data_IF_068827421943
#
_entry.id   IF_068827421943
#
_cell.length_a   1.000
_cell.length_b   1.000
_cell.length_c   1.000
_cell.angle_alpha   90.00
_cell.angle_beta   90.00
_cell.angle_gamma   90.00
#
_symmetry.space_group_name_H-M   'P 1'
#
loop_
_entity.id
_entity.type
_entity.pdbx_description
1 polymer ?
#
# COMPACT_ATOMS: atom_id res chain seq x y z
N UNK A 1 -11.10 13.29 16.87
CA UNK A 1 -11.02 13.60 18.42
C UNK A 1 -10.18 12.71 19.45
N UNK A 2 -10.02 11.64 19.11
CA UNK A 2 -9.50 10.67 20.15
C UNK A 2 -7.89 10.91 19.98
N UNK A 3 -7.27 11.19 18.60
CA UNK A 3 -6.00 11.47 18.85
C UNK A 3 -5.02 12.17 19.58
N UNK A 4 -5.41 13.58 20.26
CA UNK A 4 -5.21 14.59 21.22
C UNK A 4 -4.76 13.95 22.18
N UNK A 5 -6.07 13.08 23.25
CA UNK A 5 -6.20 12.97 24.41
C UNK A 5 -4.77 11.83 24.88
N UNK A 6 -4.35 11.02 23.76
CA UNK A 6 -3.38 10.10 23.71
C UNK A 6 -1.91 11.22 23.98
N UNK A 7 -1.68 12.46 23.10
CA UNK A 7 -0.44 12.54 22.87
C UNK A 7 -0.83 13.57 24.01
N UNK A 8 -1.49 14.16 24.76
CA UNK A 8 -1.39 14.78 26.22
C UNK A 8 -0.99 14.13 27.30
N UNK A 9 -1.46 12.93 27.38
CA UNK A 9 -1.47 12.04 28.28
C UNK A 9 0.10 11.42 28.50
N UNK A 10 0.99 11.40 26.95
CA UNK A 10 1.88 10.54 27.13
C UNK A 10 2.97 11.68 27.00
N UNK A 11 2.67 13.06 27.06
CA UNK A 11 3.44 14.05 27.77
C UNK A 11 3.78 14.17 28.97
N UNK A 12 2.27 14.25 29.73
CA UNK A 12 2.71 14.43 31.45
C UNK A 12 3.04 13.36 31.66
N UNK A 13 2.97 12.19 31.07
CA UNK A 13 3.93 11.28 31.54
C UNK A 13 5.55 10.99 32.07
N UNK A 14 5.89 11.52 30.39
CA UNK A 14 7.62 12.24 30.24
C UNK A 14 7.82 13.53 30.72
N UNK A 15 7.21 14.19 31.38
CA UNK A 15 7.18 14.79 31.81
C UNK A 15 7.19 14.85 33.69
N UNK A 16 6.49 14.25 33.70
CA UNK A 16 6.15 13.54 35.49
C UNK A 16 7.73 12.40 35.63
N UNK A 17 8.21 11.42 34.61
CA UNK A 17 9.06 11.09 35.30
C UNK A 17 10.72 11.73 35.41
N UNK A 18 10.52 12.83 34.50
CA UNK A 18 11.80 14.01 34.46
C UNK A 18 12.12 14.35 35.45
N UNK A 19 11.00 15.15 36.08
CA UNK A 19 10.81 15.91 37.05
C UNK A 19 11.21 15.01 38.22
N UNK A 20 10.52 13.19 37.94
CA UNK A 20 11.01 12.72 39.38
C UNK A 20 12.44 12.19 39.40
N UNK A 21 13.26 12.14 38.43
CA UNK A 21 14.25 11.74 37.80
C UNK A 21 15.34 12.96 38.31
N UNK A 22 15.07 14.06 38.28
CA UNK A 22 15.61 15.50 39.13
C UNK A 22 15.68 15.24 40.28
N UNK A 23 14.70 15.33 40.59
CA UNK A 23 14.19 15.43 42.58
C UNK A 23 15.37 14.25 43.36
N UNK A 24 15.13 12.63 42.29
CA UNK A 24 15.88 11.76 42.94
C UNK A 24 17.15 11.71 43.16
N UNK A 25 17.75 12.60 42.76
CA UNK A 25 19.67 12.80 42.20
C UNK A 25 20.28 11.64 41.58
N UNK A 26 19.40 10.92 41.13
CA UNK A 26 19.34 9.77 40.15
C UNK A 26 20.27 10.26 39.21
N UNK A 27 21.33 9.39 38.71
CA UNK A 27 22.36 9.94 37.69
C UNK A 27 21.72 11.09 36.10
N UNK A 28 22.38 11.15 35.93
CA UNK A 28 22.41 12.15 34.18
C UNK A 28 22.23 11.18 33.18
N UNK A 29 22.04 9.98 33.36
CA UNK A 29 21.49 8.48 32.87
C UNK A 29 20.01 8.52 32.38
N UNK A 30 18.79 8.61 33.50
CA UNK A 30 17.64 8.43 33.65
C UNK A 30 17.14 9.99 32.80
N UNK A 31 18.05 10.93 32.80
CA UNK A 31 17.38 12.53 32.06
C UNK A 31 17.75 12.16 30.35
N UNK A 32 19.10 11.44 30.69
CA UNK A 32 19.64 11.22 29.16
C UNK A 32 18.51 9.92 28.51
N UNK A 33 18.03 9.34 29.06
CA UNK A 33 17.19 8.53 28.60
C UNK A 33 15.72 8.59 28.30
N UNK A 34 15.71 9.76 29.07
CA UNK A 34 13.91 10.66 28.96
C UNK A 34 14.04 11.38 27.48
N UNK A 35 15.20 11.82 27.84
CA UNK A 35 15.75 12.92 26.59
C UNK A 35 15.06 12.44 24.85
N UNK A 36 16.18 11.21 24.95
CA UNK A 36 16.53 10.42 23.31
C UNK A 36 15.12 9.32 23.67
N UNK A 37 14.02 9.07 24.32
CA UNK A 37 12.56 8.68 24.69
C UNK A 37 12.11 9.62 23.87
N UNK A 38 11.84 11.20 24.52
CA UNK A 38 11.14 12.03 24.18
C UNK A 38 11.81 12.55 22.25
N UNK A 39 12.56 12.28 21.94
CA UNK A 39 12.89 12.92 20.68
C UNK A 39 12.67 11.76 19.96
N UNK A 40 12.93 10.46 20.24
CA UNK A 40 12.87 8.92 19.58
C UNK A 40 10.90 9.34 19.48
N UNK A 41 10.07 9.44 20.50
CA UNK A 41 8.41 9.59 20.15
C UNK A 41 8.30 10.81 19.70
N UNK A 42 8.66 11.87 19.33
CA UNK A 42 8.25 13.18 18.67
C UNK A 42 9.25 13.24 17.50
N UNK A 43 9.69 12.68 16.99
CA UNK A 43 10.41 12.28 15.92
C UNK A 43 10.15 11.32 14.70
N UNK A 44 10.00 10.10 15.00
CA UNK A 44 9.25 9.03 14.54
C UNK A 44 8.44 9.15 13.76
N UNK A 45 7.02 9.61 14.30
CA UNK A 45 5.92 9.98 13.13
C UNK A 45 6.71 10.81 12.41
N UNK A 46 6.48 11.75 12.59
CA UNK A 46 7.32 12.70 11.60
C UNK A 46 8.40 12.31 10.39
N UNK A 47 9.18 11.56 10.33
CA UNK A 47 9.86 10.35 9.39
C UNK A 47 9.44 9.53 8.79
N UNK A 48 8.49 9.05 9.34
CA UNK A 48 7.20 8.08 8.95
C UNK A 48 6.28 8.60 7.69
N UNK A 49 5.57 9.44 8.21
CA UNK A 49 4.70 10.75 7.64
C UNK A 49 5.49 10.77 5.95
N UNK A 50 6.79 11.53 6.54
CA UNK A 50 7.30 11.88 5.46
C UNK A 50 8.07 10.68 4.26
N UNK A 51 8.09 9.83 4.62
CA UNK A 51 7.97 8.97 3.91
C UNK A 51 7.40 8.40 3.21
N UNK A 52 5.93 8.76 3.96
CA UNK A 52 4.82 8.15 3.28
C UNK A 52 4.36 9.02 2.71
N UNK A 53 4.53 10.32 2.43
CA UNK A 53 3.94 11.19 1.57
C UNK A 53 5.22 11.27 0.27
N UNK A 54 6.59 10.61 0.46
CA UNK A 54 7.17 10.28 -0.51
C UNK A 54 6.93 9.51 -1.30
N UNK A 55 6.53 8.18 -0.53
CA UNK A 55 5.96 7.10 -1.48
C UNK A 55 4.56 7.04 -2.49
N UNK A 56 3.93 8.08 -1.43
CA UNK A 56 2.69 8.64 -2.64
C UNK A 56 2.89 9.28 -3.36
N UNK A 57 3.54 10.26 -3.58
CA UNK A 57 4.37 11.19 -4.50
C UNK A 57 5.14 9.78 -5.83
N UNK A 58 5.76 8.94 -5.48
CA UNK A 58 6.13 8.49 -6.23
C UNK A 58 5.17 6.79 -6.51
N UNK A 59 4.37 6.43 -5.82
CA UNK A 59 2.92 5.96 -6.36
C UNK A 59 2.01 6.34 -7.31
N UNK A 60 2.19 7.64 -6.99
CA UNK A 60 1.20 8.43 -7.72
C UNK A 60 -0.46 8.74 -7.12
N UNK A 61 -1.42 8.81 -7.95
CA UNK A 61 -3.09 9.19 -7.79
C UNK A 61 -3.64 7.90 -8.52
N UNK A 62 -4.50 7.26 -7.90
CA UNK A 62 -5.07 6.46 -8.18
C UNK A 62 -7.08 6.81 -8.60
N UNK A 63 -7.33 6.59 -9.90
CA UNK A 63 -8.92 7.00 -9.86
C UNK A 63 -9.60 6.09 -10.47
N UNK A 64 -11.01 5.74 -9.92
CA UNK A 64 -11.58 4.34 -10.01
C UNK A 64 -13.19 4.88 -10.63
N UNK A 65 -13.49 5.17 -11.70
CA UNK A 65 -14.83 5.90 -11.94
C UNK A 65 -15.77 5.10 -12.91
N UNK A 66 -16.51 5.24 -13.08
CA UNK A 66 -17.83 4.53 -14.11
C UNK A 66 -16.64 3.93 -15.66
N UNK A 67 -16.16 5.43 -16.03
CA UNK A 67 -14.84 4.85 -17.21
C UNK A 67 -14.45 3.60 -16.75
N UNK A 68 -13.51 3.61 -15.64
CA UNK A 68 -12.21 3.01 -16.00
C UNK A 68 -11.03 3.08 -14.56
N UNK A 69 -10.18 2.40 -14.66
CA UNK A 69 -9.08 2.85 -13.59
C UNK A 69 -8.02 3.67 -14.38
N UNK A 70 -7.85 4.60 -14.05
CA UNK A 70 -6.72 6.05 -14.30
C UNK A 70 -5.70 6.20 -13.15
N UNK A 71 -4.63 5.78 -13.56
CA UNK A 71 -3.05 5.96 -12.80
C UNK A 71 -2.23 7.20 -13.17
N UNK A 72 -2.12 8.24 -12.40
CA UNK A 72 -0.60 9.02 -12.83
C UNK A 72 0.13 9.37 -11.89
N UNK A 73 1.46 9.23 -12.19
CA UNK A 73 2.67 9.27 -11.33
C UNK A 73 3.40 10.50 -12.15
N UNK A 74 3.69 11.53 -11.04
CA UNK A 74 4.34 12.74 -11.52
C UNK A 74 3.28 13.28 -12.95
N UNK A 75 4.14 14.08 -13.28
CA UNK A 75 3.68 14.66 -14.97
C UNK A 75 3.57 13.46 -15.96
N UNK A 76 4.45 12.87 -15.79
CA UNK A 76 5.08 12.31 -17.88
C UNK A 76 4.33 10.81 -17.46
N UNK A 77 4.09 10.03 -16.49
CA UNK A 77 3.67 8.70 -16.79
C UNK A 77 1.62 9.17 -16.19
N UNK A 78 1.13 8.28 -17.58
CA UNK A 78 -0.39 8.05 -17.18
C UNK A 78 -0.64 6.41 -17.94
N UNK A 79 -1.01 5.56 -16.81
CA UNK A 79 -1.80 4.67 -17.39
C UNK A 79 -2.97 4.36 -16.78
N UNK A 80 -3.88 4.27 -18.13
CA UNK A 80 -5.82 4.08 -18.02
C UNK A 80 -6.01 3.17 -18.79
N UNK A 81 -7.24 2.36 -17.76
CA UNK A 81 -8.12 1.24 -18.69
C UNK A 81 -9.22 1.32 -18.74
N UNK A 82 -10.02 0.91 -19.86
CA UNK A 82 -11.43 1.35 -19.62
C UNK A 82 -11.98 0.05 -19.02
N UNK A 83 -13.23 -0.17 -18.47
CA UNK A 83 -13.61 -1.33 -17.87
C UNK A 83 -14.23 -2.55 -19.15
N UNK A 84 -14.47 -1.73 -20.14
CA UNK A 84 -14.65 -2.65 -21.43
C UNK A 84 -13.49 -3.25 -21.96
N UNK A 85 -12.22 -3.25 -22.07
CA UNK A 85 -10.83 -3.33 -22.08
C UNK A 85 -10.28 -4.54 -21.45
N UNK A 86 -11.03 -4.36 -20.30
CA UNK A 86 -10.15 -5.07 -19.07
C UNK A 86 -10.35 -6.44 -19.87
N UNK A 87 -9.03 -7.47 -19.61
CA UNK A 87 -9.08 -8.76 -20.82
C UNK A 87 -8.91 -9.66 -19.47
N UNK A 88 -7.79 -9.04 -18.43
CA UNK A 88 -7.21 -10.01 -17.25
C UNK A 88 -7.54 -8.68 -16.21
N UNK A 89 -7.41 -9.76 -14.71
CA UNK A 89 -6.97 -9.00 -13.37
C UNK A 89 -6.26 -9.85 -12.86
N UNK A 90 -5.10 -9.60 -12.08
CA UNK A 90 -3.78 -10.32 -11.82
C UNK A 90 -3.53 -9.57 -10.37
N UNK A 91 -2.96 -10.17 -9.43
CA UNK A 91 -2.21 -9.50 -8.50
C UNK A 91 -0.85 -9.94 -8.64
N UNK A 92 0.03 -9.28 -7.93
CA UNK A 92 1.34 -9.49 -8.43
C UNK A 92 2.14 -9.37 -6.72
N UNK A 93 2.93 -10.30 -6.22
CA UNK A 93 3.55 -9.87 -4.80
C UNK A 93 4.90 -10.58 -4.94
N UNK A 94 5.83 -9.70 -4.55
CA UNK A 94 7.10 -9.41 -4.55
C UNK A 94 7.43 -9.80 -2.90
N UNK A 95 8.78 -10.17 -3.20
CA UNK A 95 9.48 -10.18 -1.53
C UNK A 95 10.63 -9.44 -1.24
N UNK A 96 9.87 -8.12 -1.25
CA UNK A 96 10.91 -6.77 -1.42
C UNK A 96 10.68 -6.40 0.31
N UNK A 97 10.18 -7.17 1.21
CA UNK A 97 10.07 -7.36 2.51
C UNK A 97 9.14 -6.03 3.07
N UNK A 98 9.60 -6.02 4.33
CA UNK A 98 8.35 -4.80 5.54
C UNK A 98 9.02 -3.62 4.94
N UNK A 99 8.20 -2.73 4.47
CA UNK A 99 8.59 -1.41 4.08
C UNK A 99 8.53 -1.00 2.62
N UNK A 100 8.32 -1.84 1.78
CA UNK A 100 8.42 -1.39 0.41
C UNK A 100 6.52 -1.66 0.20
N UNK A 101 6.33 -1.58 -0.90
CA UNK A 101 5.13 -1.59 -1.02
C UNK A 101 5.37 -3.77 -2.02
N UNK A 102 4.19 -4.35 -1.65
CA UNK A 102 4.77 -5.69 -2.00
C UNK A 102 3.46 -6.55 -2.93
N UNK A 103 2.61 -6.12 -2.70
CA UNK A 103 1.15 -6.35 -3.64
C UNK A 103 0.73 -5.19 -4.21
N UNK A 104 0.37 -5.61 -5.38
CA UNK A 104 0.26 -4.65 -7.01
C UNK A 104 -0.66 -5.65 -7.46
N UNK A 105 -2.01 -4.79 -8.21
CA UNK A 105 -3.27 -5.56 -8.74
C UNK A 105 -2.72 -4.76 -10.30
N UNK A 106 -2.80 -5.84 -11.04
CA UNK A 106 -2.74 -5.22 -12.82
C UNK A 106 -3.76 -5.27 -13.33
N UNK A 107 -4.38 -4.53 -14.07
CA UNK A 107 -5.29 -4.31 -14.83
C UNK A 107 -5.07 -4.69 -16.54
N UNK A 108 -4.97 -5.70 -16.89
CA UNK A 108 -4.69 -5.56 -18.72
C UNK A 108 -5.52 -5.87 -19.92
N UNK A 109 -5.41 -5.03 -20.73
CA UNK A 109 -5.79 -5.29 -21.84
C UNK A 109 -5.25 -6.57 -22.71
N UNK A 110 -5.69 -7.11 -23.90
CA UNK A 110 -4.97 -7.94 -24.88
C UNK A 110 -3.74 -7.37 -25.57
N UNK A 111 -3.66 -5.73 -25.62
CA UNK A 111 -2.86 -6.00 -26.47
C UNK A 111 -1.64 -4.71 -26.05
N UNK A 112 -1.20 -5.70 -24.40
CA UNK A 112 -0.50 -4.71 -23.60
C UNK A 112 -0.36 -3.66 -23.24
N UNK A 113 -1.63 -3.16 -23.44
CA UNK A 113 -2.33 -1.70 -22.49
C UNK A 113 -2.57 -2.43 -21.30
N UNK A 114 -2.14 -1.57 -20.07
CA UNK A 114 -3.08 -1.87 -18.70
C UNK A 114 -2.61 -0.94 -17.70
N UNK A 115 -3.18 -1.23 -16.44
CA UNK A 115 -2.93 -0.64 -15.16
C UNK A 115 -2.28 -1.19 -14.10
N UNK A 116 -1.03 -0.68 -13.78
CA UNK A 116 -0.21 -1.36 -12.68
C UNK A 116 -0.79 -0.48 -11.04
N UNK A 117 -1.63 -0.75 -10.36
CA UNK A 117 -2.09 -0.30 -8.90
C UNK A 117 -1.37 -1.03 -7.79
N UNK A 118 -0.20 -0.24 -7.22
CA UNK A 118 0.02 -0.59 -5.49
C UNK A 118 -1.06 -0.86 -4.82
N UNK A 119 -0.98 -1.82 -3.88
CA UNK A 119 -2.11 -2.34 -2.86
C UNK A 119 -2.42 -0.89 -1.93
N UNK A 120 -1.43 -0.31 -1.43
CA UNK A 120 -1.76 1.57 -0.57
C UNK A 120 -3.02 2.50 -1.40
N UNK A 121 -2.77 1.84 -2.96
CA UNK A 121 -3.84 3.01 -3.72
C UNK A 121 -5.00 2.27 -4.32
N UNK A 122 -5.08 0.87 -4.01
CA UNK A 122 -6.01 -0.29 -4.58
C UNK A 122 -7.24 -0.20 -3.04
N UNK A 123 -6.58 0.33 -2.03
CA UNK A 123 -7.66 0.21 -0.51
C UNK A 123 -7.95 1.50 -0.71
N UNK A 124 -7.00 3.02 -0.61
CA UNK A 124 -7.78 4.37 -0.73
C UNK A 124 -8.66 4.38 -2.31
N UNK A 125 -8.46 4.01 -3.52
CA UNK A 125 -9.17 3.78 -3.85
C UNK A 125 -10.72 3.06 -3.98
N UNK A 126 -10.51 2.43 -3.43
CA UNK A 126 -11.57 1.13 -3.19
C UNK A 126 -11.72 0.37 -4.53
N UNK A 127 -10.55 -0.07 -4.99
CA UNK A 127 -10.11 -1.11 -6.66
C UNK A 127 -10.82 -2.08 -6.52
N UNK A 128 -10.48 -2.94 -5.24
CA UNK A 128 -11.10 -4.04 -5.17
C UNK A 128 -12.41 -4.47 -5.00
N UNK A 129 -13.29 -3.64 -4.38
CA UNK A 129 -14.93 -3.46 -4.23
C UNK A 129 -15.38 -3.09 -5.36
N UNK A 130 -15.07 -2.41 -6.50
CA UNK A 130 -15.00 -1.52 -8.05
C UNK A 130 -14.98 -3.11 -9.04
N UNK A 131 -13.73 -3.97 -8.56
CA UNK A 131 -13.51 -4.92 -9.53
C UNK A 131 -14.41 -6.32 -9.08
N UNK A 132 -14.65 -6.71 -7.93
CA UNK A 132 -16.04 -7.19 -7.68
C UNK A 132 -17.55 -6.85 -8.10
N UNK A 133 -17.90 -5.88 -8.39
CA UNK A 133 -19.19 -5.13 -8.62
C UNK A 133 -19.43 -5.52 -10.13
N UNK A 134 -18.02 -5.08 -10.88
CA UNK A 134 -18.00 -5.51 -12.45
C UNK A 134 -17.34 -6.07 -13.28
N UNK A 135 -16.98 -6.89 -12.66
CA UNK A 135 -16.49 -8.80 -13.09
C UNK A 135 -16.94 -9.84 -12.25
N UNK A 136 -18.54 -10.27 -12.77
CA UNK A 136 -18.58 -11.62 -12.00
C UNK A 136 -17.80 -12.38 -12.53
N UNK A 137 -17.86 -13.54 -11.15
CA UNK A 137 -17.01 -15.04 -10.98
C UNK A 137 -15.06 -14.09 -10.96
N UNK A 138 -14.98 -12.83 -10.35
CA UNK A 138 -13.79 -13.07 -9.52
C UNK A 138 -13.26 -13.76 -9.08
N UNK A 139 -12.32 -14.51 -8.95
CA UNK A 139 -11.84 -15.56 -7.60
C UNK A 139 -11.28 -14.85 -6.28
N UNK A 140 -12.46 -14.35 -5.26
CA UNK A 140 -12.10 -14.06 -3.87
C UNK A 140 -11.08 -14.49 -3.25
N UNK A 141 -11.13 -16.26 -3.40
CA UNK A 141 -10.21 -17.43 -3.42
C UNK A 141 -8.69 -16.88 -3.53
N UNK A 142 -8.67 -16.85 -4.66
CA UNK A 142 -7.34 -16.03 -4.75
C UNK A 142 -6.47 -14.68 -4.41
N UNK A 143 -7.69 -14.01 -4.74
CA UNK A 143 -7.25 -12.77 -3.55
C UNK A 143 -6.78 -13.01 -2.14
N UNK A 144 -7.46 -13.63 -1.34
CA UNK A 144 -7.18 -14.13 -0.19
C UNK A 144 -5.87 -14.87 -0.38
N UNK A 145 -5.43 -15.41 -0.94
CA UNK A 145 -3.51 -16.06 -1.10
C UNK A 145 -3.18 -15.10 -1.59
N UNK A 146 -2.94 -14.29 -2.58
CA UNK A 146 -2.48 -13.07 -2.75
C UNK A 146 -2.07 -12.41 -1.76
N UNK A 147 -2.77 -11.94 -0.87
CA UNK A 147 -2.95 -11.27 0.23
C UNK A 147 -2.76 -11.49 1.50
N UNK A 148 -2.11 -12.75 1.63
CA UNK A 148 -1.36 -14.05 2.78
C UNK A 148 0.05 -14.33 2.14
N UNK A 149 0.47 -13.84 0.99
CA UNK A 149 1.61 -13.95 0.76
C UNK A 149 2.90 -13.76 0.78
N UNK A 150 3.85 -14.30 1.15
CA UNK A 150 5.23 -13.49 1.93
C UNK A 150 5.94 -13.81 0.65
N UNK A 151 6.18 -14.29 -0.55
CA UNK A 151 6.92 -14.87 -1.21
C UNK A 151 6.55 -14.20 -3.07
N UNK A 152 7.02 -14.29 -3.55
CA UNK A 152 7.09 -13.67 -5.26
C UNK A 152 5.87 -14.62 -5.72
N UNK A 153 4.99 -14.03 -6.50
CA UNK A 153 3.45 -14.70 -7.12
C UNK A 153 2.97 -13.81 -7.71
N UNK A 154 2.58 -14.69 -8.28
CA UNK A 154 1.34 -13.77 -10.10
C UNK A 154 0.25 -14.87 -9.39
N UNK A 155 -0.90 -14.56 -9.45
CA UNK A 155 -2.37 -14.91 -9.01
C UNK A 155 -3.57 -14.34 -9.93
N UNK A 156 -3.96 -15.11 -10.93
CA UNK A 156 -4.85 -14.45 -12.00
C UNK A 156 -6.08 -14.84 -11.17
N UNK A 157 -6.84 -13.02 -10.60
CA UNK A 157 -7.95 -13.15 -10.05
C UNK A 157 -9.47 -13.20 -10.84
N UNK A 158 -9.68 -12.88 -12.09
CA UNK A 158 -10.34 -12.63 -13.61
C UNK A 158 -9.31 -13.04 -14.62
N UNK A 159 -10.76 -13.64 -15.69
CA UNK A 159 -10.08 -13.39 -16.90
C UNK A 159 -11.23 -13.37 -17.97
N UNK A 160 -11.50 -12.93 -18.79
CA UNK A 160 -12.57 -12.41 -19.69
C UNK A 160 -12.71 -13.56 -20.13
N UNK A 161 -13.84 -14.48 -19.89
CA UNK A 161 -14.55 -15.24 -20.56
C UNK A 161 -14.44 -15.25 -22.06
N UNK A 162 -13.70 -16.54 -22.38
CA UNK A 162 -13.38 -16.49 -23.86
C UNK A 162 -11.67 -16.31 -24.15
N UNK A 163 -11.22 -15.74 -23.64
CA UNK A 163 -9.60 -15.27 -23.73
C UNK A 163 -8.89 -16.57 -22.96
N UNK A 164 -9.30 -17.17 -21.64
CA UNK A 164 -8.30 -17.96 -21.14
C UNK A 164 -7.73 -18.94 -21.72
N UNK A 165 -7.58 -19.30 -22.91
CA UNK A 165 -6.58 -20.10 -23.55
C UNK A 165 -5.69 -19.11 -24.43
N UNK A 166 -5.48 -18.09 -24.07
CA UNK A 166 -4.61 -17.28 -25.12
C UNK A 166 -3.62 -16.80 -24.14
N UNK A 167 -3.75 -16.80 -23.02
CA UNK A 167 -3.10 -16.23 -22.02
C UNK A 167 -1.72 -16.78 -21.39
N UNK A 168 -1.90 -18.67 -21.57
CA UNK A 168 -1.14 -19.32 -20.84
C UNK A 168 -0.38 -19.69 -22.31
N UNK A 169 -0.30 -18.88 -23.15
CA UNK A 169 1.18 -19.36 -24.67
C UNK A 169 1.87 -18.44 -24.46
N UNK A 170 1.88 -16.78 -23.82
CA UNK A 170 2.72 -16.12 -23.23
C UNK A 170 3.45 -16.10 -22.39
N UNK A 171 3.23 -17.00 -21.56
CA UNK A 171 4.47 -17.20 -19.97
C UNK A 171 5.63 -17.68 -20.23
N UNK A 172 5.65 -18.05 -21.13
CA UNK A 172 7.27 -18.68 -21.74
C UNK A 172 8.38 -17.80 -22.25
N UNK A 173 8.13 -16.56 -22.17
CA UNK A 173 9.11 -15.19 -23.13
C UNK A 173 9.91 -15.29 -21.68
N UNK A 174 11.32 -15.39 -21.51
CA UNK A 174 11.99 -14.56 -20.40
C UNK A 174 11.92 -12.90 -20.81
N UNK A 175 12.34 -11.75 -20.36
CA UNK A 175 13.01 -10.96 -20.57
C UNK A 175 14.10 -10.71 -20.42
#
# INVERSE_FOLDING_TARGET
MLGYLTWAATGLVAAVTLAHALRSGGGWGAAAAAAIMFVAYGFLPRIQAASDRRRQAQDGTVTVDDWGVTRVVGDDLRESIAWDDVAWVRIYTTSAGPGAEDVFFALGAGHGKGCLVPHGLAVSSNLLAALQRRFPGLDNAAVALAMGSTTEGVFTIWTRPGQAGKTAANEGAPL
#
